data_IF_672565907750
#
_entry.id   IF_672565907750
#
_cell.length_a   1.000
_cell.length_b   1.000
_cell.length_c   1.000
_cell.angle_alpha   90.00
_cell.angle_beta   90.00
_cell.angle_gamma   90.00
#
_symmetry.space_group_name_H-M   'P 1'
#
loop_
_entity.id
_entity.type
_entity.pdbx_description
1 polymer ?
#
# COMPACT_ATOMS: atom_id res chain seq x y z
N UNK A 1 10.22 -18.09 10.12
CA UNK A 1 8.87 -17.99 9.68
C UNK A 1 8.49 -17.01 9.59
N UNK A 2 7.25 -16.39 8.70
CA UNK A 2 6.84 -15.10 7.88
C UNK A 2 5.53 -14.88 8.58
N UNK A 3 4.79 -13.53 9.03
CA UNK A 3 3.62 -13.35 8.92
C UNK A 3 3.14 -12.21 8.41
N UNK A 4 2.59 -12.41 7.37
CA UNK A 4 1.55 -11.21 6.08
C UNK A 4 0.33 -10.74 6.05
N UNK A 5 0.50 -9.39 6.28
CA UNK A 5 -1.32 -8.65 6.29
C UNK A 5 -1.41 -8.15 4.68
N UNK A 6 -2.11 -8.07 4.33
CA UNK A 6 -2.95 -8.09 3.13
C UNK A 6 -3.70 -6.70 3.60
N UNK A 7 -2.95 -5.02 3.40
CA UNK A 7 -4.60 -4.29 3.24
C UNK A 7 -4.12 -3.53 2.01
N UNK A 8 -5.73 -3.31 1.64
CA UNK A 8 -6.09 -2.78 0.05
C UNK A 8 -6.20 -1.69 0.32
N UNK A 9 -6.56 -0.78 0.98
CA UNK A 9 -6.57 0.55 0.89
C UNK A 9 -5.39 1.52 1.33
N UNK A 10 -5.36 2.56 0.59
CA UNK A 10 -4.39 3.72 1.35
C UNK A 10 -4.62 4.81 1.96
N UNK A 11 -4.58 5.73 2.75
CA UNK A 11 -4.21 6.52 3.53
C UNK A 11 -5.86 7.56 3.05
N UNK A 12 -6.08 7.77 1.95
CA UNK A 12 -7.55 8.33 1.04
C UNK A 12 -9.28 7.44 1.08
N UNK A 13 -8.66 6.11 1.44
CA UNK A 13 -9.33 5.28 1.45
C UNK A 13 -9.59 4.63 0.19
N UNK A 14 -8.71 5.11 -0.74
CA UNK A 14 -8.08 4.57 -2.48
C UNK A 14 -7.76 3.22 -2.33
N UNK A 15 -8.56 2.28 -3.54
CA UNK A 15 -7.18 1.34 -3.91
C UNK A 15 -6.32 1.29 -3.74
N UNK A 16 -5.64 0.75 -3.24
CA UNK A 16 -3.95 0.65 -2.60
C UNK A 16 -3.30 -0.73 -2.35
N UNK A 17 -3.27 -1.88 -2.96
CA UNK A 17 -2.57 -2.94 -2.32
C UNK A 17 -1.42 -3.32 -2.18
N UNK A 18 -1.44 -3.18 -0.51
CA UNK A 18 0.12 -3.75 -0.01
C UNK A 18 0.17 -4.56 0.65
N UNK A 19 1.55 -5.07 1.37
CA UNK A 19 1.91 -6.65 1.89
C UNK A 19 2.30 -5.87 3.17
N UNK A 20 2.25 -5.89 4.53
CA UNK A 20 3.17 -6.13 5.42
C UNK A 20 3.43 -7.36 5.98
N UNK A 21 4.52 -7.59 5.72
CA UNK A 21 5.48 -8.32 6.31
C UNK A 21 6.37 -8.87 7.46
N UNK A 22 5.99 -9.39 8.51
CA UNK A 22 7.27 -9.37 9.57
C UNK A 22 7.56 -10.92 9.34
N UNK A 23 8.90 -10.63 9.36
CA UNK A 23 10.00 -11.75 9.12
C UNK A 23 10.84 -11.55 10.21
N UNK A 24 11.51 -12.80 10.49
CA UNK A 24 12.67 -12.84 11.83
C UNK A 24 13.78 -12.53 10.35
N UNK A 25 14.30 -11.76 11.28
CA UNK A 25 16.07 -10.81 11.03
C UNK A 25 17.17 -11.94 11.06
N UNK A 26 17.06 -13.23 11.41
CA UNK A 26 18.09 -14.27 11.49
C UNK A 26 17.47 -15.82 11.57
N UNK A 27 18.06 -16.39 11.74
CA UNK A 27 17.80 -17.89 11.18
C UNK A 27 18.33 -18.77 12.94
N UNK A 28 17.59 -20.10 12.90
CA UNK A 28 17.99 -21.01 14.62
C UNK A 28 18.52 -21.40 14.22
N UNK A 29 19.75 -22.06 14.12
CA UNK A 29 20.97 -23.17 13.81
C UNK A 29 20.18 -24.21 14.88
N UNK A 30 20.21 -25.15 14.56
CA UNK A 30 20.46 -26.41 14.90
C UNK A 30 21.59 -26.55 15.95
N UNK A 31 21.69 -26.96 17.34
CA UNK A 31 22.71 -27.75 18.29
C UNK A 31 22.27 -28.76 18.34
N UNK A 32 23.71 -28.80 19.95
CA UNK A 32 23.09 -30.72 20.50
C UNK A 32 22.50 -29.76 21.46
N UNK A 33 21.83 -28.83 21.98
CA UNK A 33 21.53 -28.12 23.05
C UNK A 33 19.96 -27.48 22.47
N UNK A 34 19.95 -26.33 23.11
CA UNK A 34 19.02 -25.05 22.43
C UNK A 34 19.15 -24.49 21.56
N UNK A 35 18.14 -24.43 20.41
CA UNK A 35 18.43 -23.91 19.35
C UNK A 35 19.16 -22.38 19.29
N UNK A 36 20.47 -21.77 18.78
CA UNK A 36 20.86 -20.62 18.94
C UNK A 36 20.12 -19.64 17.43
N UNK A 37 20.20 -18.63 18.03
CA UNK A 37 19.14 -17.75 17.01
C UNK A 37 20.91 -16.97 16.37
N UNK A 38 20.71 -16.78 15.02
CA UNK A 38 21.85 -16.08 14.35
C UNK A 38 21.59 -15.13 13.80
N UNK A 39 21.91 -13.84 14.11
CA UNK A 39 21.03 -12.92 13.61
C UNK A 39 21.62 -12.23 12.10
N UNK A 40 21.08 -11.87 11.21
CA UNK A 40 21.55 -11.51 9.58
C UNK A 40 21.71 -10.04 9.54
N UNK A 41 22.47 -9.80 8.83
CA UNK A 41 22.94 -8.32 8.70
C UNK A 41 21.35 -7.51 7.97
N UNK A 42 21.32 -6.36 8.08
CA UNK A 42 20.69 -5.95 7.46
C UNK A 42 20.96 -5.82 5.93
N UNK A 43 19.91 -5.53 4.75
CA UNK A 43 20.07 -5.36 3.32
C UNK A 43 20.75 -4.74 3.30
N UNK A 44 21.52 -4.53 2.65
CA UNK A 44 21.95 -3.02 1.67
C UNK A 44 20.71 -2.64 0.61
N UNK A 45 21.14 -1.74 0.12
CA UNK A 45 20.02 -1.08 -0.84
C UNK A 45 19.96 -1.87 -2.18
N UNK A 46 21.12 -2.16 -2.89
CA UNK A 46 21.27 -2.96 -4.08
C UNK A 46 20.61 -4.08 -3.61
N UNK A 47 20.49 -5.23 -2.58
CA UNK A 47 20.00 -6.45 -2.61
C UNK A 47 18.65 -6.18 -1.98
N UNK A 48 17.71 -5.36 -1.70
CA UNK A 48 16.46 -4.68 -1.82
C UNK A 48 16.39 -4.88 -3.35
N UNK A 49 16.57 -3.84 -4.01
CA UNK A 49 16.39 -3.60 -5.45
C UNK A 49 16.45 -5.05 -6.04
N UNK A 50 17.35 -5.56 -6.12
CA UNK A 50 17.25 -7.42 -6.57
C UNK A 50 16.15 -7.83 -6.09
N UNK A 51 16.04 -8.28 -5.12
CA UNK A 51 14.61 -8.78 -4.58
C UNK A 51 13.67 -8.08 -5.03
N UNK A 52 13.39 -6.81 -5.41
CA UNK A 52 11.83 -6.48 -5.74
C UNK A 52 11.72 -6.85 -7.32
N UNK A 53 13.10 -6.90 -7.89
CA UNK A 53 12.81 -7.29 -9.19
C UNK A 53 12.54 -8.66 -9.45
N UNK A 54 13.02 -9.46 -8.21
CA UNK A 54 13.17 -10.68 -8.57
C UNK A 54 11.01 -11.03 -7.92
N UNK A 55 10.86 -10.48 -6.84
CA UNK A 55 9.27 -10.17 -6.69
C UNK A 55 8.07 -9.78 -7.92
N UNK A 56 8.66 -9.03 -8.36
CA UNK A 56 7.63 -8.02 -9.66
C UNK A 56 7.93 -9.41 -10.86
N UNK A 57 8.79 -10.08 -11.06
CA UNK A 57 9.52 -11.23 -12.29
C UNK A 57 8.02 -12.29 -11.89
N UNK A 58 8.46 -12.54 -10.29
CA UNK A 58 7.37 -13.89 -10.12
C UNK A 58 5.86 -13.05 -9.74
N UNK A 59 5.51 -12.19 -9.67
CA UNK A 59 4.17 -11.72 -9.76
C UNK A 59 3.57 -11.52 -10.80
N UNK A 60 4.48 -10.94 -12.14
CA UNK A 60 4.00 -11.04 -13.27
C UNK A 60 3.92 -12.52 -13.75
N UNK A 61 4.90 -13.08 -13.65
CA UNK A 61 4.76 -14.52 -14.63
C UNK A 61 3.18 -15.29 -13.23
N UNK A 62 3.53 -14.91 -12.31
CA UNK A 62 1.85 -15.17 -11.89
C UNK A 62 0.19 -15.15 -12.30
N UNK A 63 0.09 -13.84 -12.68
CA UNK A 63 -0.71 -13.34 -13.15
C UNK A 63 -1.32 -13.49 -14.62
N UNK A 64 -0.07 -13.76 -15.49
CA UNK A 64 -0.26 -14.20 -16.79
C UNK A 64 -0.72 -16.01 -16.44
N UNK A 65 0.14 -16.79 -15.50
CA UNK A 65 -0.07 -17.93 -15.41
C UNK A 65 -2.06 -18.30 -14.97
N UNK A 66 -2.34 -17.42 -14.71
CA UNK A 66 -3.53 -17.41 -13.65
C UNK A 66 -4.83 -16.63 -14.84
N UNK A 67 -4.04 -16.28 -15.97
CA UNK A 67 -4.88 -15.37 -16.88
C UNK A 67 -5.37 -14.29 -16.72
N UNK A 68 -4.58 -13.51 -15.43
CA UNK A 68 -4.91 -11.79 -15.40
C UNK A 68 -4.28 -10.84 -16.07
N UNK A 69 -3.12 -11.80 -16.79
CA UNK A 69 -2.20 -10.86 -17.91
C UNK A 69 -2.21 -11.78 -19.06
N UNK A 70 -1.91 -10.82 -20.19
CA UNK A 70 -1.61 -11.45 -21.32
C UNK A 70 -0.45 -10.92 -21.92
N UNK A 71 0.72 -11.79 -22.50
CA UNK A 71 1.90 -11.03 -23.05
C UNK A 71 2.20 -11.40 -24.50
N UNK A 72 2.27 -10.14 -25.21
CA UNK A 72 2.22 -10.64 -26.42
C UNK A 72 3.26 -9.34 -27.14
N UNK A 73 4.81 -9.99 -27.66
CA UNK A 73 5.92 -9.26 -27.79
C UNK A 73 6.88 -8.78 -26.99
N UNK A 74 6.48 -8.88 -25.66
CA UNK A 74 7.01 -8.73 -24.67
C UNK A 74 6.78 -7.79 -23.59
N UNK A 75 5.77 -7.42 -24.00
CA UNK A 75 4.23 -6.39 -23.42
C UNK A 75 3.57 -6.78 -22.84
N UNK A 76 2.96 -6.88 -21.54
CA UNK A 76 2.35 -7.44 -20.61
C UNK A 76 0.81 -6.45 -20.56
N UNK A 77 -0.08 -7.33 -21.27
CA UNK A 77 -1.47 -6.61 -20.72
C UNK A 77 -2.72 -7.22 -20.51
N UNK A 78 -3.13 -6.37 -19.37
CA UNK A 78 -4.36 -7.01 -18.44
C UNK A 78 -5.17 -7.64 -19.51
N UNK A 79 -5.36 -8.53 -19.44
CA UNK A 79 -6.18 -9.82 -20.17
C UNK A 79 -7.61 -9.13 -20.10
N UNK A 80 -8.13 -9.32 -21.64
CA UNK A 80 -9.76 -8.68 -21.01
C UNK A 80 -10.44 -9.90 -20.56
N UNK A 81 -10.91 -8.94 -19.13
CA UNK A 81 -11.55 -9.16 -18.04
C UNK A 81 -12.76 -8.98 -18.54
N UNK A 82 -14.05 -9.90 -18.24
CA UNK A 82 -15.31 -10.43 -19.01
C UNK A 82 -16.32 -9.47 -19.03
N UNK A 83 -16.69 -8.34 -20.33
CA UNK A 83 -17.42 -7.56 -20.15
C UNK A 83 -18.70 -7.05 -18.89
N UNK A 84 -18.71 -8.34 -17.83
CA UNK A 84 -19.05 -8.48 -17.39
C UNK A 84 -18.28 -8.00 -15.80
N UNK A 85 -17.12 -7.59 -15.40
CA UNK A 85 -17.03 -6.73 -14.33
C UNK A 85 -17.30 -5.47 -14.47
N UNK A 86 -18.75 -5.50 -13.56
CA UNK A 86 -19.23 -4.30 -12.64
C UNK A 86 -18.30 -3.55 -11.82
N UNK A 87 -17.61 -4.08 -11.09
CA UNK A 87 -16.65 -3.29 -10.26
C UNK A 87 -15.02 -3.12 -11.16
N UNK A 88 -14.61 -2.84 -12.34
CA UNK A 88 -13.55 -2.42 -13.03
C UNK A 88 -13.37 -0.86 -13.50
N UNK A 89 -14.58 -0.66 -13.41
CA UNK A 89 -14.36 1.17 -13.60
C UNK A 89 -14.05 1.50 -11.95
N UNK A 90 -14.80 1.32 -11.20
CA UNK A 90 -14.92 1.66 -9.94
C UNK A 90 -13.75 1.77 -9.32
N UNK A 91 -12.81 0.49 -9.62
CA UNK A 91 -11.42 -0.26 -9.16
C UNK A 91 -10.68 1.02 -9.33
N UNK A 92 -10.38 0.86 -10.82
CA UNK A 92 -9.48 2.25 -11.53
C UNK A 92 -9.65 3.40 -11.38
N UNK A 93 -11.15 3.73 -11.10
CA UNK A 93 -11.06 5.37 -10.40
C UNK A 93 -10.83 5.33 -9.12
N UNK A 94 -10.76 4.03 -8.25
CA UNK A 94 -10.24 4.47 -6.92
C UNK A 94 -8.81 4.35 -7.20
N UNK A 95 -8.36 3.60 -7.72
CA UNK A 95 -6.58 2.93 -7.75
C UNK A 95 -6.32 4.89 -8.26
N UNK A 96 -6.55 5.59 -9.30
CA UNK A 96 -6.19 6.81 -9.48
C UNK A 96 -6.91 8.58 -8.87
N UNK A 97 -7.59 8.02 -7.18
CA UNK A 97 -7.77 9.10 -7.11
C UNK A 97 -9.32 10.10 -7.75
N UNK A 98 -9.96 9.18 -8.76
CA UNK A 98 -10.58 9.64 -9.42
C UNK A 98 -12.78 9.23 -8.79
N UNK A 99 -13.10 9.77 -9.29
CA UNK A 99 -14.82 9.40 -9.05
C UNK A 99 -15.24 8.60 -10.13
N UNK A 100 -15.91 7.45 -10.06
CA UNK A 100 -15.80 6.80 -10.93
C UNK A 100 -17.09 7.05 -11.64
N UNK A 101 -18.37 7.50 -10.66
CA UNK A 101 -19.85 7.53 -11.46
C UNK A 101 -20.18 8.98 -10.81
N UNK A 102 -21.57 9.02 -11.70
CA UNK A 102 -22.22 10.66 -11.61
C UNK A 102 -21.91 11.76 -11.78
N UNK A 103 -22.16 12.98 -11.91
CA UNK A 103 -21.90 14.22 -12.30
C UNK A 103 -20.65 14.38 -13.27
N UNK A 104 -19.76 14.13 -11.66
CA UNK A 104 -18.41 14.14 -11.82
C UNK A 104 -17.33 13.03 -12.17
N UNK A 105 -18.01 12.37 -12.83
CA UNK A 105 -17.25 10.89 -13.29
C UNK A 105 -16.19 11.25 -13.89
N UNK A 106 -14.88 10.58 -13.48
CA UNK A 106 -13.53 11.04 -14.60
C UNK A 106 -12.85 12.34 -13.72
N UNK A 107 -13.14 12.82 -12.76
CA UNK A 107 -12.95 13.93 -12.35
C UNK A 107 -11.77 13.65 -10.84
N UNK A 108 -10.85 14.49 -10.56
CA UNK A 108 -10.38 13.75 -9.48
C UNK A 108 -10.87 14.36 -7.94
N UNK A 109 -10.76 13.64 -7.02
CA UNK A 109 -11.73 13.96 -5.65
C UNK A 109 -11.01 14.89 -5.53
N UNK A 110 -11.57 15.89 -4.75
CA UNK A 110 -11.72 17.40 -4.29
C UNK A 110 -10.35 17.21 -3.16
N UNK A 111 -9.48 18.12 -3.01
CA UNK A 111 -8.41 18.08 -2.15
C UNK A 111 -8.01 19.21 -1.33
N UNK A 112 -8.18 18.86 -0.31
CA UNK A 112 -7.79 20.47 0.69
C UNK A 112 -6.53 20.39 1.29
N UNK A 113 -5.61 21.57 1.25
CA UNK A 113 -4.47 21.98 1.55
C UNK A 113 -4.51 22.75 2.58
N UNK A 114 -3.82 22.40 3.96
CA UNK A 114 -3.66 22.45 5.17
C UNK A 114 -2.25 22.98 5.45
N UNK A 115 -1.46 22.57 5.02
CA UNK A 115 0.06 22.55 5.47
C UNK A 115 0.63 23.00 4.06
N UNK A 116 1.61 23.42 4.27
CA UNK A 116 2.88 23.80 2.84
C UNK A 116 3.52 22.14 2.75
N UNK A 117 3.40 22.35 1.13
CA UNK A 117 4.27 21.40 0.37
C UNK A 117 5.62 20.92 0.59
N UNK A 118 5.55 19.63 0.67
CA UNK A 118 7.15 18.82 0.91
C UNK A 118 8.03 18.58 -0.19
N UNK A 119 9.21 19.62 -0.72
CA UNK A 119 9.96 19.53 -1.82
C UNK A 119 11.03 18.24 -1.74
N UNK A 120 11.26 17.96 -0.37
CA UNK A 120 12.23 16.45 -0.21
C UNK A 120 11.62 15.38 -0.68
N UNK A 121 12.26 14.86 -1.86
CA UNK A 121 12.20 13.28 -1.41
C UNK A 121 13.50 12.90 -0.34
N UNK A 122 12.58 12.31 0.41
CA UNK A 122 13.08 11.89 1.69
C UNK A 122 13.63 10.00 1.14
N UNK A 123 14.72 9.87 0.89
CA UNK A 123 15.35 8.75 0.29
C UNK A 123 15.62 7.72 1.72
N UNK A 124 14.44 7.19 2.08
CA UNK A 124 14.72 6.31 3.16
C UNK A 124 15.78 4.87 2.81
N UNK A 125 16.68 4.96 3.59
CA UNK A 125 17.62 4.13 3.44
C UNK A 125 17.68 2.75 3.58
N UNK A 126 16.31 2.25 3.19
CA UNK A 126 16.51 0.83 3.44
C UNK A 126 14.97 1.01 3.06
N UNK A 127 15.06 1.30 1.22
CA UNK A 127 13.97 1.51 0.25
C UNK A 127 14.38 1.01 -1.03
N UNK A 128 13.69 0.41 -1.98
CA UNK A 128 13.70 0.36 -3.35
C UNK A 128 12.46 0.32 -3.69
N UNK A 129 12.63 0.88 -4.90
CA UNK A 129 11.53 1.43 -6.29
C UNK A 129 11.85 1.05 -7.64
N UNK A 130 10.61 0.13 -8.09
CA UNK A 130 11.02 0.14 -9.47
C UNK A 130 9.59 -0.52 -9.72
N UNK A 131 9.42 0.07 -11.18
CA UNK A 131 7.90 -0.10 -12.05
C UNK A 131 7.00 0.12 -11.78
N UNK A 132 6.72 1.05 -10.73
CA UNK A 132 5.74 1.67 -9.99
C UNK A 132 5.66 0.76 -8.49
N UNK A 133 6.20 -0.42 -8.16
CA UNK A 133 6.27 -0.77 -7.24
C UNK A 133 7.48 -0.32 -5.87
N UNK A 134 7.33 -0.57 -4.68
CA UNK A 134 8.01 -0.44 -3.87
C UNK A 134 8.25 -1.13 -2.61
N UNK A 135 9.29 -1.56 -1.96
CA UNK A 135 9.84 -2.64 -0.89
C UNK A 135 10.92 -1.70 0.16
N UNK A 136 10.15 -1.53 1.14
CA UNK A 136 10.39 -1.06 2.54
C UNK A 136 10.87 -1.79 3.61
N UNK A 137 11.83 -1.71 4.27
CA UNK A 137 12.81 -2.30 5.09
C UNK A 137 13.38 -1.91 6.33
N UNK A 138 12.76 -0.69 6.54
CA UNK A 138 13.52 0.10 7.25
C UNK A 138 12.62 0.04 8.81
N UNK A 139 11.88 -1.04 9.28
CA UNK A 139 11.20 -1.23 10.24
C UNK A 139 11.52 -2.67 10.83
N UNK A 140 12.34 -2.11 11.99
CA UNK A 140 12.76 -3.10 12.92
C UNK A 140 12.66 -3.21 14.10
N UNK A 141 12.10 -4.22 14.84
CA UNK A 141 11.88 -4.19 16.38
C UNK A 141 12.99 -5.19 16.89
N UNK A 142 13.65 -4.60 17.53
CA UNK A 142 15.00 -5.89 18.50
C UNK A 142 13.61 -6.57 19.53
N UNK A 143 14.39 -7.76 19.99
CA UNK A 143 14.00 -8.89 21.40
C UNK A 143 13.24 -7.81 22.57
N UNK A 144 13.61 -6.81 22.72
CA UNK A 144 13.10 -6.22 24.55
C UNK A 144 11.91 -5.07 23.67
N UNK A 145 12.23 -4.81 22.76
CA UNK A 145 11.03 -4.06 22.22
C UNK A 145 9.44 -4.04 21.63
N UNK A 146 9.15 -5.11 22.93
CA UNK A 146 7.86 -5.65 22.83
C UNK A 146 6.26 -4.64 22.33
N UNK A 147 6.65 -3.26 23.29
CA UNK A 147 5.74 -2.67 22.61
C UNK A 147 5.67 -2.03 21.88
N UNK A 148 7.19 -1.95 21.17
CA UNK A 148 6.84 -1.29 19.69
C UNK A 148 6.59 -2.27 18.73
N UNK A 149 6.47 -3.16 18.85
CA UNK A 149 6.15 -4.43 18.00
C UNK A 149 4.69 -4.89 18.32
N UNK A 150 4.03 -4.72 19.41
CA UNK A 150 2.52 -5.01 19.88
C UNK A 150 1.96 -3.35 18.94
N UNK A 151 2.64 -1.93 19.12
CA UNK A 151 2.28 -1.24 18.33
C UNK A 151 2.17 -1.06 17.04
N UNK A 152 3.79 -1.68 15.79
CA UNK A 152 3.46 -1.97 15.09
C UNK A 152 2.29 -3.07 15.01
N UNK A 153 1.95 -4.03 15.23
CA UNK A 153 0.73 -4.87 15.19
C UNK A 153 -0.19 -4.54 15.12
N UNK A 154 -0.54 -3.45 15.78
CA UNK A 154 -1.62 -2.58 16.36
C UNK A 154 -2.05 -1.81 15.18
N UNK A 155 -0.56 -1.39 14.23
CA UNK A 155 -0.85 -0.73 13.07
C UNK A 155 -1.30 -1.42 11.91
N UNK A 156 -0.29 -2.34 11.73
CA UNK A 156 -1.01 -3.06 10.47
C UNK A 156 -2.37 -3.56 10.49
N UNK A 157 -2.87 -3.92 11.72
CA UNK A 157 -4.24 -4.56 11.65
C UNK A 157 -5.44 -3.55 11.61
N UNK A 158 -5.17 -2.55 11.84
CA UNK A 158 -6.47 -1.80 11.71
C UNK A 158 -7.09 -1.34 10.91
N UNK A 159 -8.46 -1.14 10.74
CA UNK A 159 -9.29 -0.87 9.49
C UNK A 159 -8.63 0.18 8.66
N UNK A 160 -9.12 0.44 7.55
CA UNK A 160 -8.42 1.34 6.09
C UNK A 160 -8.78 2.54 6.75
N UNK A 161 -10.71 2.60 7.44
CA UNK A 161 -11.02 3.68 8.06
C UNK A 161 -11.25 3.59 9.33
N UNK A 162 -10.85 5.11 10.36
CA UNK A 162 -11.15 4.89 11.33
C UNK A 162 -12.06 5.99 11.33
N UNK A 163 -13.09 5.71 12.33
CA UNK A 163 -14.51 6.79 12.41
C UNK A 163 -14.31 8.42 12.32
N UNK A 164 -13.48 8.43 13.20
CA UNK A 164 -12.24 9.88 13.97
C UNK A 164 -12.12 10.12 12.70
N UNK A 165 -11.60 9.88 11.33
CA UNK A 165 -11.03 10.57 10.20
C UNK A 165 -12.53 11.03 9.36
N UNK A 166 -13.51 10.34 9.49
CA UNK A 166 -14.52 11.12 8.61
C UNK A 166 -15.77 11.40 8.90
N UNK A 167 -15.83 12.79 8.96
CA UNK A 167 -16.47 14.14 9.03
C UNK A 167 -17.63 14.41 7.94
N UNK A 168 -18.70 14.74 8.43
CA UNK A 168 -19.69 15.26 7.44
C UNK A 168 -19.93 16.42 7.57
N UNK A 169 -19.54 17.68 6.68
CA UNK A 169 -19.67 19.24 6.61
C UNK A 169 -21.01 19.99 6.43
N UNK A 170 -20.94 21.11 6.58
CA UNK A 170 -22.27 21.96 6.59
C UNK A 170 -23.28 21.61 5.22
N UNK A 171 -22.45 21.11 4.08
CA UNK A 171 -23.26 21.04 3.27
C UNK A 171 -23.69 19.31 2.73
N UNK A 172 -23.34 18.71 3.86
CA UNK A 172 -23.67 17.23 3.97
C UNK A 172 -22.68 15.90 3.10
N UNK A 173 -21.50 16.78 2.23
CA UNK A 173 -20.14 16.47 2.29
C UNK A 173 -19.46 15.42 3.05
N UNK A 174 -18.81 14.60 2.43
CA UNK A 174 -18.16 13.72 3.52
C UNK A 174 -16.89 14.26 3.36
N UNK A 175 -16.24 14.25 4.46
CA UNK A 175 -14.18 15.17 4.18
C UNK A 175 -13.45 13.94 5.49
N UNK A 176 -13.09 13.24 4.39
CA UNK A 176 -11.80 12.35 5.07
C UNK A 176 -10.86 13.04 5.39
N UNK A 177 -10.10 12.82 6.84
CA UNK A 177 -8.92 13.56 6.95
C UNK A 177 -8.12 12.14 6.68
N UNK A 178 -7.05 12.09 5.98
CA UNK A 178 -5.76 11.69 5.50
C UNK A 178 -4.48 11.02 6.90
N UNK A 179 -4.14 10.41 7.06
CA UNK A 179 -3.68 9.61 8.08
C UNK A 179 -1.83 10.84 7.95
N UNK A 180 -1.66 11.34 7.30
CA UNK A 180 -0.27 12.09 7.05
C UNK A 180 -0.54 13.12 5.66
N UNK A 181 -0.26 14.23 5.78
CA UNK A 181 -0.52 15.09 4.59
C UNK A 181 0.41 14.87 3.25
N UNK A 182 -0.05 14.55 2.11
CA UNK A 182 0.34 14.33 0.62
C UNK A 182 1.79 15.57 0.74
N UNK A 183 2.63 15.02 -0.28
CA UNK A 183 3.69 16.47 -0.82
C UNK A 183 2.91 17.68 -1.28
N UNK A 184 2.25 18.05 -1.80
CA UNK A 184 1.29 19.18 -2.24
C UNK A 184 1.07 19.99 -1.07
N UNK A 185 0.88 19.26 0.85
CA UNK A 185 0.17 19.99 1.85
C UNK A 185 -1.30 19.15 1.77
N UNK A 186 -1.96 18.41 0.85
CA UNK A 186 -3.09 17.61 1.01
C UNK A 186 -3.34 17.04 2.10
N UNK A 187 -4.26 17.64 3.23
CA UNK A 187 -4.34 16.94 4.62
C UNK A 187 -6.38 16.18 4.22
N UNK A 188 -7.41 16.87 3.30
CA UNK A 188 -8.45 15.88 3.89
C UNK A 188 -8.82 15.80 2.29
N UNK A 189 -9.31 14.85 1.50
CA UNK A 189 -10.41 14.65 0.82
C UNK A 189 -11.79 14.96 1.26
N UNK A 190 -12.56 15.34 -0.10
CA UNK A 190 -13.74 15.88 0.23
C UNK A 190 -14.81 15.48 -0.85
N UNK A 191 -15.89 14.72 -0.62
CA UNK A 191 -16.55 14.21 -2.32
C UNK A 191 -17.89 14.17 -1.79
N UNK A 192 -19.08 13.52 -2.26
CA UNK A 192 -20.39 13.25 -2.03
C UNK A 192 -20.61 12.06 -1.26
N UNK A 193 -21.68 11.63 -0.51
CA UNK A 193 -21.88 10.63 0.50
C UNK A 193 -21.77 9.21 -1.12
N UNK A 194 -22.06 9.40 -2.06
CA UNK A 194 -22.27 8.16 -3.08
C UNK A 194 -20.79 8.10 -3.60
N UNK A 195 -20.24 9.57 -3.70
CA UNK A 195 -18.34 9.21 -3.83
C UNK A 195 -17.76 8.96 -3.30
N UNK A 196 -18.06 8.77 -1.78
CA UNK A 196 -17.50 8.09 -0.64
C UNK A 196 -17.46 6.68 -0.88
N UNK A 197 -18.89 5.75 -1.11
CA UNK A 197 -19.24 5.04 -1.58
C UNK A 197 -18.56 3.99 -2.32
N UNK A 198 -18.63 5.08 -3.54
CA UNK A 198 -17.51 4.63 -4.47
C UNK A 198 -16.06 4.19 -4.40
N UNK A 199 -15.45 3.96 -3.31
CA UNK A 199 -13.97 4.29 -3.02
C UNK A 199 -13.42 2.83 -2.75
#
# INVERSE_FOLDING_TARGET
>A
GAVTLIQRFGSAANLNIHLHCLVFDGVYRRTEGEPDFQEARAPSRDELAVLLEKIIARLLKMLIRLGHLVEEEGVSYIADMDADNSLASLQAASCTYRIALGPRAGQKVLSLRTVAGRNEKTTTALCAEAHGFSLHAGVRCGAHQRKELERLCRYITRPAIANERVKRDGSGDVVLQLKSAWRDGTTHIKMSPLEFMQR
#
